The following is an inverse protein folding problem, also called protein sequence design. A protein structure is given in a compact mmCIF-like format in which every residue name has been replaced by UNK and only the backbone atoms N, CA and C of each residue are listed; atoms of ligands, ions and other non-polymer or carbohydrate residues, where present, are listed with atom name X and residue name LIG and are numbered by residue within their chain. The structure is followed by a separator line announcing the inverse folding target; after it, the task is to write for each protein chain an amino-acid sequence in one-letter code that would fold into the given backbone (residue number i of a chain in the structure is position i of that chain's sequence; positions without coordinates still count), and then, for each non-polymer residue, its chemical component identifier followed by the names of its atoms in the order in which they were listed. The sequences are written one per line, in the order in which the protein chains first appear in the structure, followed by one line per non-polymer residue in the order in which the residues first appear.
data_IF_722699668371
#
_entry.id   IF_722699668371
#
_cell.length_a   1.000
_cell.length_b   1.000
_cell.length_c   1.000
_cell.angle_alpha   90.00
_cell.angle_beta   90.00
_cell.angle_gamma   90.00
#
_symmetry.space_group_name_H-M   'P 1'
#
loop_
_entity.id
_entity.type
_entity.pdbx_description
1 polymer ?
#
# COMPACT_ATOMS: atom_id res chain seq x y z
N UNK A 1 23.01 0.30 -1.94
CA UNK A 1 22.55 0.05 -2.90
C UNK A 1 20.68 -0.54 -2.92
N UNK A 2 20.10 0.11 -3.44
CA UNK A 2 18.62 -0.41 -3.70
C UNK A 2 18.24 -1.56 -4.38
N UNK A 3 18.20 -2.84 -3.66
CA UNK A 3 18.01 -4.12 -4.07
C UNK A 3 16.17 -3.52 -4.73
N UNK A 4 16.18 -3.66 -5.75
CA UNK A 4 14.91 -3.55 -6.99
C UNK A 4 14.75 -4.96 -6.74
N UNK A 5 13.54 -5.45 -6.15
CA UNK A 5 12.48 -6.22 -6.18
C UNK A 5 11.67 -6.50 -7.09
N UNK A 6 11.94 -7.38 -8.41
CA UNK A 6 11.25 -7.38 -9.15
C UNK A 6 9.90 -8.06 -8.62
N UNK A 7 8.88 -7.28 -8.61
CA UNK A 7 7.30 -7.64 -8.47
C UNK A 7 6.72 -8.45 -9.56
N UNK A 8 6.22 -10.21 -9.57
CA UNK A 8 5.96 -10.55 -10.63
C UNK A 8 4.31 -9.60 -11.03
N UNK A 9 3.87 -9.12 -12.64
CA UNK A 9 3.06 -9.20 -13.39
C UNK A 9 2.16 -7.83 -12.87
N UNK A 10 2.39 -7.30 -11.87
CA UNK A 10 1.47 -5.67 -11.80
C UNK A 10 2.07 -4.51 -12.34
N UNK A 11 1.46 -4.06 -13.30
CA UNK A 11 2.04 -2.30 -13.85
C UNK A 11 2.68 -1.08 -12.93
N UNK A 12 2.37 -1.61 -11.90
CA UNK A 12 2.62 -0.71 -10.65
C UNK A 12 3.84 -1.01 -9.68
N UNK A 13 4.44 -0.43 -9.05
CA UNK A 13 5.53 -0.92 -7.59
C UNK A 13 5.27 0.60 -6.54
N UNK A 14 5.31 -0.33 -5.30
CA UNK A 14 5.05 1.03 -3.86
C UNK A 14 6.82 1.39 -4.22
N UNK A 15 6.94 2.51 -3.40
CA UNK A 15 8.51 3.05 -3.77
C UNK A 15 8.32 3.96 -2.23
N UNK A 16 9.04 3.77 -1.47
CA UNK A 16 8.98 4.51 -0.36
C UNK A 16 10.83 5.37 0.21
N UNK A 17 10.14 6.91 0.67
CA UNK A 17 11.76 7.51 0.81
C UNK A 17 11.26 8.16 1.89
N UNK A 18 11.42 6.89 3.41
CA UNK A 18 11.25 6.89 4.53
C UNK A 18 9.41 6.91 4.47
N UNK A 19 8.53 7.97 4.59
CA UNK A 19 7.26 7.89 5.10
C UNK A 19 6.41 8.19 4.26
N UNK A 20 7.15 8.83 2.89
CA UNK A 20 6.47 8.91 2.25
C UNK A 20 6.84 8.07 0.91
N UNK A 21 4.83 7.35 0.58
CA UNK A 21 4.27 6.14 -0.07
C UNK A 21 4.26 6.72 -1.76
N UNK A 22 5.04 6.14 -2.54
CA UNK A 22 4.41 6.23 -3.98
C UNK A 22 4.15 4.77 -4.66
N UNK A 23 3.39 5.16 -5.45
CA UNK A 23 2.48 3.96 -6.07
C UNK A 23 3.26 4.84 -7.26
N UNK A 24 3.90 4.38 -8.18
CA UNK A 24 4.59 4.49 -9.43
C UNK A 24 4.94 3.73 -10.49
N UNK A 25 4.37 3.62 -12.18
CA UNK A 25 4.13 2.58 -13.29
C UNK A 25 5.75 2.17 -12.92
N UNK A 26 5.55 1.00 -13.70
CA UNK A 26 6.79 0.08 -13.81
C UNK A 26 6.94 0.95 -15.66
N UNK A 27 6.28 0.87 -16.35
CA UNK A 27 6.80 1.15 -18.05
C UNK A 27 7.01 2.36 -18.04
N UNK A 28 6.44 3.92 -17.02
CA UNK A 28 6.95 5.52 -17.13
C UNK A 28 7.47 5.31 -15.59
N UNK A 29 8.81 5.28 -15.41
CA UNK A 29 9.36 5.56 -13.85
C UNK A 29 9.12 6.96 -13.38
N UNK A 30 9.12 7.68 -13.85
CA UNK A 30 8.99 9.36 -13.64
C UNK A 30 7.08 9.53 -13.19
N UNK A 31 5.95 8.39 -13.57
CA UNK A 31 4.83 8.48 -13.56
C UNK A 31 4.90 8.01 -12.40
N UNK A 32 4.65 9.19 -11.39
CA UNK A 32 3.88 9.02 -10.34
C UNK A 32 2.33 9.22 -10.14
N UNK A 33 1.57 7.91 -9.57
CA UNK A 33 0.08 7.52 -9.88
C UNK A 33 -0.80 8.31 -8.38
N UNK A 34 0.41 8.09 -7.26
CA UNK A 34 -0.34 8.48 -6.18
C UNK A 34 0.79 8.57 -5.26
N UNK A 35 0.81 9.41 -4.42
CA UNK A 35 2.25 9.69 -2.82
C UNK A 35 1.08 10.03 -2.25
N UNK A 36 1.27 9.61 -0.65
CA UNK A 36 1.13 9.97 0.14
C UNK A 36 2.11 10.01 1.58
N UNK A 37 1.81 11.04 2.42
CA UNK A 37 2.57 10.97 3.45
C UNK A 37 1.82 9.48 4.36
N UNK A 38 2.35 8.43 4.73
CA UNK A 38 2.40 7.59 6.07
C UNK A 38 2.98 7.22 7.17
N UNK A 39 2.59 6.36 8.08
CA UNK A 39 3.48 6.02 9.33
C UNK A 39 4.58 5.26 8.97
N UNK A 40 5.26 4.82 9.99
CA UNK A 40 6.64 4.02 9.65
C UNK A 40 6.03 2.53 9.91
N UNK A 41 5.11 2.64 10.67
CA UNK A 41 3.89 0.77 10.94
C UNK A 41 3.60 0.52 9.75
N UNK A 42 2.89 1.78 8.69
CA UNK A 42 2.66 1.30 7.12
C UNK A 42 3.97 0.49 6.65
N UNK A 43 4.99 1.36 6.21
CA UNK A 43 6.03 0.86 5.56
C UNK A 43 6.72 -0.27 6.17
N UNK A 44 6.73 -0.53 7.50
CA UNK A 44 6.84 -2.10 7.94
C UNK A 44 5.79 -3.08 7.49
N UNK A 45 4.41 -3.01 7.65
CA UNK A 45 4.02 -3.87 7.37
C UNK A 45 3.62 -4.05 5.81
N UNK A 46 3.98 -3.28 4.94
CA UNK A 46 4.38 -3.59 3.53
C UNK A 46 5.20 -4.65 3.22
N UNK A 47 6.63 -4.17 4.00
CA UNK A 47 7.63 -4.82 3.46
C UNK A 47 7.33 -6.46 4.25
N UNK A 48 7.09 -6.47 5.06
CA UNK A 48 6.54 -7.75 5.95
C UNK A 48 5.49 -8.74 4.74
N UNK A 49 4.74 -7.66 4.31
CA UNK A 49 3.61 -8.30 3.03
C UNK A 49 4.57 -8.75 1.63
N UNK A 50 5.49 -8.08 1.25
CA UNK A 50 6.06 -7.87 -0.03
C UNK A 50 7.11 -9.03 -0.08
N UNK A 51 7.61 -8.83 0.91
CA UNK A 51 9.22 -9.37 0.98
C UNK A 51 9.25 -11.09 2.06
N UNK A 52 8.28 -10.89 2.72
CA UNK A 52 8.47 -12.04 3.76
C UNK A 52 7.34 -12.54 3.29
N UNK A 53 6.09 -11.97 2.60
CA UNK A 53 5.08 -12.75 2.50
C UNK A 53 4.09 -13.14 3.01
N UNK A 54 4.15 -12.66 4.53
CA UNK A 54 3.70 -13.01 5.51
C UNK A 54 2.46 -11.61 6.13
N UNK A 55 1.97 -11.68 7.30
CA UNK A 55 1.26 -10.60 7.61
C UNK A 55 0.82 -10.44 9.32
N UNK A 56 1.12 -8.91 9.62
CA UNK A 56 1.60 -8.94 10.81
C UNK A 56 0.08 -8.15 11.89
N UNK A 57 -0.58 -8.80 12.72
CA UNK A 57 -2.25 -8.31 12.93
C UNK A 57 -2.04 -7.16 13.87
N UNK A 58 -0.28 -7.00 14.66
CA UNK A 58 -0.49 -6.14 15.52
C UNK A 58 -0.10 -4.63 15.07
N UNK A 59 0.39 -4.86 14.09
CA UNK A 59 0.77 -3.59 13.14
C UNK A 59 -0.71 -3.05 12.45
N UNK A 60 -0.94 -4.15 11.25
CA UNK A 60 -2.01 -3.64 11.23
C UNK A 60 -3.23 -3.28 11.90
N UNK A 61 -3.29 -3.73 13.15
CA UNK A 61 -4.02 -2.81 13.61
C UNK A 61 -3.87 -1.71 14.64
N UNK A 62 -2.97 -1.12 14.54
CA UNK A 62 -2.44 0.21 14.90
C UNK A 62 -2.28 1.23 13.58
N UNK A 63 -2.28 0.67 12.46
CA UNK A 63 -2.96 1.59 11.55
C UNK A 63 -3.83 2.31 11.01
N UNK A 64 -4.10 3.40 10.95
CA UNK A 64 -5.06 4.52 10.73
C UNK A 64 -5.99 3.92 9.31
N UNK A 65 -7.59 4.24 9.72
CA UNK A 65 -8.26 3.67 8.88
C UNK A 65 -7.97 3.80 7.49
N UNK A 66 -7.34 5.38 6.87
CA UNK A 66 -7.06 5.59 5.83
C UNK A 66 -5.55 4.75 5.13
N UNK A 67 -5.10 4.58 6.32
CA UNK A 67 -3.83 3.84 5.85
C UNK A 67 -3.88 2.24 5.26
N UNK A 68 -5.21 1.82 5.89
CA UNK A 68 -5.02 0.57 5.92
C UNK A 68 -5.96 0.41 4.76
N UNK A 69 -6.82 1.80 4.08
CA UNK A 69 -7.67 1.57 2.58
C UNK A 69 -6.49 2.03 1.67
N UNK A 70 -5.30 2.82 1.93
CA UNK A 70 -4.31 3.08 1.31
C UNK A 70 -3.30 1.37 0.97
N UNK A 71 -3.58 0.88 1.83
CA UNK A 71 -2.84 -0.35 1.49
C UNK A 71 -3.73 -1.39 0.75
N UNK A 72 -4.96 -1.73 1.06
CA UNK A 72 -5.81 -1.99 0.22
C UNK A 72 -5.67 -1.42 -1.30
N UNK A 73 -5.71 -0.53 -1.48
CA UNK A 73 -5.57 -0.07 -3.04
C UNK A 73 -4.36 0.37 -3.32
N UNK A 74 -3.18 0.01 -2.73
CA UNK A 74 -1.31 -0.40 -2.71
C UNK A 74 -1.38 -2.17 -3.56
N UNK A 75 -1.97 -2.84 -2.60
CA UNK A 75 -1.58 -4.13 -2.95
C UNK A 75 -2.47 -4.54 -4.15
N UNK A 76 -3.95 -4.31 -4.22
CA UNK A 76 -4.35 -4.30 -5.44
C UNK A 76 -4.28 -3.79 -6.91
N UNK A 77 -3.52 -2.83 -6.98
CA UNK A 77 -2.54 -2.05 -7.98
C UNK A 77 -1.49 -2.75 -8.07
N UNK A 78 -0.54 -3.05 -7.43
CA UNK A 78 0.84 -4.15 -7.05
C UNK A 78 0.57 -5.29 -7.70
N UNK A 79 -0.53 -5.44 -7.52
CA UNK A 79 -0.60 -6.76 -7.44
C UNK A 79 -0.24 -7.84 -6.66
N UNK A 80 -0.19 -7.73 -5.37
CA UNK A 80 0.35 -8.04 -4.17
C UNK A 80 -0.90 -8.88 -3.46
N UNK A 81 -0.87 -10.37 -3.52
CA UNK A 81 -1.66 -10.87 -2.96
C UNK A 81 -1.37 -10.48 -1.51
N UNK A 82 -2.11 -10.68 -0.51
CA UNK A 82 -1.92 -11.09 1.25
C UNK A 82 -3.59 -11.66 1.64
N UNK A 83 -3.71 -12.67 1.34
CA UNK A 83 -5.03 -13.51 2.24
C UNK A 83 -5.76 -12.85 3.73
N UNK A 84 -4.49 -13.13 4.25
CA UNK A 84 -5.01 -12.43 5.89
C UNK A 84 -4.88 -11.30 6.15
N UNK A 85 -4.56 -10.61 5.24
CA UNK A 85 -4.51 -9.19 4.77
C UNK A 85 -6.01 -8.86 4.46
N UNK A 86 -6.05 -9.07 3.35
CA UNK A 86 -7.73 -9.10 2.99
C UNK A 86 -8.69 -9.58 4.18
N UNK A 87 -8.83 -10.90 4.75
CA UNK A 87 -9.23 -11.31 6.17
C UNK A 87 -9.36 -10.26 7.37
N UNK A 88 -8.63 -9.35 7.43
CA UNK A 88 -8.48 -8.18 8.66
C UNK A 88 -8.90 -6.81 7.86
N UNK A 89 -8.97 -6.62 6.66
CA UNK A 89 -10.32 -6.00 6.33
C UNK A 89 -11.15 -6.15 6.11
N UNK A 90 -11.87 -5.65 6.97
CA UNK A 90 -13.12 -5.87 6.52
C UNK A 90 -13.87 -4.48 6.06
N UNK A 91 -14.51 -5.29 4.51
CA UNK A 91 -14.56 -4.19 3.26
C UNK A 91 -16.08 -3.80 4.05
N UNK A 92 -16.86 -4.27 5.07
CA UNK A 92 -18.25 -3.64 5.58
C UNK A 92 -18.18 -2.40 5.50
N UNK A 93 -16.84 -1.62 5.43
CA UNK A 93 -17.42 0.14 5.21
C UNK A 93 -17.04 0.73 3.94
N UNK A 94 -17.77 1.28 3.68
CA UNK A 94 -17.94 2.03 2.19
C UNK A 94 -16.49 2.03 0.99
N UNK A 95 -16.86 1.24 0.24
CA UNK A 95 -15.74 1.83 -1.07
C UNK A 95 -14.73 2.45 -0.96
N UNK A 96 -13.64 1.77 -0.42
CA UNK A 96 -12.11 2.38 -0.29
C UNK A 96 -11.67 3.11 -0.98
N UNK A 97 -11.91 3.06 -2.33
CA UNK A 97 -11.77 3.89 -3.56
C UNK A 97 -12.85 5.35 -3.56
N UNK A 98 -13.12 5.68 -2.73
CA UNK A 98 -14.54 6.69 -2.72
C UNK A 98 -13.62 7.48 -1.13
N UNK A 99 -13.27 6.91 -0.01
CA UNK A 99 -12.39 7.50 0.89
C UNK A 99 -11.12 7.67 0.32
N UNK A 100 -10.56 7.10 -0.52
CA UNK A 100 -9.10 7.59 -1.19
C UNK A 100 -9.42 8.99 -1.91
N UNK A 101 -10.91 8.98 -3.15
CA UNK A 101 -10.31 9.94 -3.36
C UNK A 101 -10.76 11.49 -2.27
N UNK A 102 -11.66 10.83 -1.61
CA UNK A 102 -11.91 12.16 -0.36
C UNK A 102 -10.96 12.67 0.20
N UNK A 103 -10.28 11.83 1.12
CA UNK A 103 -8.67 12.51 1.42
C UNK A 103 -7.80 12.94 0.54
N UNK A 104 -8.10 12.98 -1.09
CA UNK A 104 -7.05 13.68 -1.67
C UNK A 104 -7.33 14.82 -2.06
N UNK A 105 -8.92 15.10 -2.12
CA UNK A 105 -9.55 16.19 -2.06
C UNK A 105 -9.39 17.29 -1.09
N UNK A 106 -9.18 16.57 0.52
CA UNK A 106 -8.78 17.24 1.32
C UNK A 106 -7.53 17.73 1.38
N UNK A 107 -6.57 17.56 0.99
CA UNK A 107 -4.90 18.07 0.89
C UNK A 107 -4.94 18.84 -0.20
#
# INVERSE_FOLDING_TARGET
MSKRFKSPNGSFHMHFDGPHAQIKSKHAKTRTVRSLLVSHLFVELWRIIEDDKSFDKTIFNRLSESERDVMTYALKRCKIDSREFEKAYNPSIGHPIDRLNMIQSAM
#
